data_IF_639935156813
#
_entry.id   IF_639935156813
#
_cell.length_a   1.000
_cell.length_b   1.000
_cell.length_c   1.000
_cell.angle_alpha   90.00
_cell.angle_beta   90.00
_cell.angle_gamma   90.00
#
_symmetry.space_group_name_H-M   'P 1'
#
loop_
_entity.id
_entity.type
_entity.pdbx_description
1 polymer ?
#
# COMPACT_ATOMS: atom_id res chain seq x y z
N UNK A 1 10.81 -19.08 -20.06
CA UNK A 1 8.86 -18.63 -20.11
C UNK A 1 8.61 -18.85 -18.58
N UNK A 2 8.37 -17.77 -17.80
CA UNK A 2 7.45 -17.54 -17.38
C UNK A 2 5.74 -17.87 -17.34
N UNK A 3 5.70 -19.19 -16.79
CA UNK A 3 4.25 -19.46 -16.81
C UNK A 3 3.48 -18.45 -15.98
N UNK A 4 2.48 -17.97 -16.57
CA UNK A 4 1.51 -17.27 -15.60
C UNK A 4 0.55 -17.89 -14.47
N UNK A 5 0.19 -19.06 -15.04
CA UNK A 5 -0.01 -19.97 -14.08
C UNK A 5 0.59 -20.42 -13.04
N UNK A 6 1.91 -21.22 -13.35
CA UNK A 6 2.67 -21.52 -12.38
C UNK A 6 3.05 -20.29 -11.55
N UNK A 7 2.99 -19.40 -11.83
CA UNK A 7 3.20 -17.72 -10.90
C UNK A 7 2.30 -17.88 -10.01
N UNK A 8 0.54 -18.08 -10.59
CA UNK A 8 -0.69 -17.91 -9.74
C UNK A 8 -0.97 -19.09 -8.81
N UNK A 9 -0.30 -20.28 -8.71
CA UNK A 9 -0.05 -21.55 -8.10
C UNK A 9 0.96 -21.11 -6.78
N UNK A 10 1.83 -20.61 -7.47
CA UNK A 10 2.26 -20.29 -6.51
C UNK A 10 2.55 -19.01 -5.15
N UNK A 11 1.62 -17.71 -5.66
CA UNK A 11 1.04 -17.11 -5.15
C UNK A 11 -0.15 -17.52 -3.89
N UNK A 12 -1.03 -18.61 -4.80
CA UNK A 12 -2.11 -19.05 -4.33
C UNK A 12 -1.56 -19.56 -3.06
N UNK A 13 -0.67 -20.89 -3.23
CA UNK A 13 -0.20 -21.51 -1.75
C UNK A 13 0.51 -20.43 -0.93
N UNK A 14 1.02 -19.23 -0.94
CA UNK A 14 1.75 -18.48 -0.33
C UNK A 14 0.40 -18.34 0.68
N UNK A 15 -0.18 -17.69 0.08
CA UNK A 15 -1.79 -16.78 0.17
C UNK A 15 -2.76 -18.15 0.95
N UNK A 16 -2.84 -19.07 0.73
CA UNK A 16 -3.04 -19.94 1.51
C UNK A 16 -2.31 -20.75 3.25
N UNK A 17 -1.36 -20.71 2.74
CA UNK A 17 -0.48 -20.55 3.84
C UNK A 17 -0.89 -19.11 5.49
N UNK A 18 -1.11 -18.26 5.05
CA UNK A 18 -0.59 -16.88 5.78
C UNK A 18 -2.42 -16.73 5.76
N UNK A 19 -3.48 -17.56 5.44
CA UNK A 19 -4.88 -17.15 5.37
C UNK A 19 -5.76 -18.01 6.79
N UNK A 20 -4.67 -18.86 7.39
CA UNK A 20 -5.49 -19.21 8.43
C UNK A 20 -6.22 -18.73 9.08
N UNK A 21 -7.47 -19.56 9.42
CA UNK A 21 -8.97 -18.55 10.55
C UNK A 21 -9.00 -17.18 9.70
N UNK A 22 -8.46 -16.69 8.71
CA UNK A 22 -9.53 -16.01 7.60
C UNK A 22 -10.19 -15.92 6.63
N UNK A 23 -10.35 -17.50 6.34
CA UNK A 23 -11.42 -18.06 5.56
C UNK A 23 -11.93 -19.59 5.50
N UNK A 24 -12.57 -19.80 4.94
CA UNK A 24 -13.25 -21.25 5.19
C UNK A 24 -12.06 -22.64 4.61
N UNK A 25 -12.64 -23.07 4.48
CA UNK A 25 -11.70 -24.49 3.97
C UNK A 25 -12.06 -24.51 2.32
N UNK A 26 -12.51 -23.85 1.93
CA UNK A 26 -12.62 -23.62 0.04
C UNK A 26 -11.93 -22.27 -0.09
N UNK A 27 -11.36 -21.92 0.66
CA UNK A 27 -10.71 -20.18 1.06
C UNK A 27 -11.15 -19.09 0.28
N UNK A 28 -12.63 -18.97 0.78
CA UNK A 28 -13.54 -18.04 1.21
C UNK A 28 -13.69 -17.48 2.38
N UNK A 29 -13.83 -15.79 2.27
CA UNK A 29 -14.63 -15.00 3.41
C UNK A 29 -16.08 -16.28 3.77
N UNK A 30 -15.70 -16.50 5.30
CA UNK A 30 -17.15 -16.74 5.92
C UNK A 30 -18.43 -15.23 5.78
N UNK A 31 -19.32 -15.99 5.14
CA UNK A 31 -20.53 -14.88 5.00
C UNK A 31 -21.99 -15.87 4.04
N UNK A 32 -22.73 -15.28 4.54
CA UNK A 32 -24.34 -16.04 4.39
C UNK A 32 -24.11 -16.02 2.51
N UNK A 33 -25.12 -17.37 2.41
CA UNK A 33 -25.03 -17.56 0.78
C UNK A 33 -24.24 -18.51 0.50
N UNK A 34 -24.28 -18.62 -1.20
CA UNK A 34 -23.96 -19.83 -1.87
C UNK A 34 -22.07 -19.67 -1.98
N UNK A 35 -21.53 -20.58 -1.85
CA UNK A 35 -20.17 -20.43 -1.68
C UNK A 35 -19.03 -20.16 -3.05
N UNK A 36 -18.49 -19.35 -3.25
CA UNK A 36 -17.91 -18.91 -5.23
C UNK A 36 -17.36 -20.68 -4.91
N UNK A 37 -17.33 -20.98 -6.60
CA UNK A 37 -16.04 -22.01 -7.17
C UNK A 37 -14.97 -21.22 -7.09
N UNK A 38 -15.10 -20.10 -7.89
CA UNK A 38 -13.57 -19.00 -7.41
C UNK A 38 -13.08 -18.44 -6.39
N UNK A 39 -12.80 -19.25 -5.54
CA UNK A 39 -12.53 -18.77 -3.83
C UNK A 39 -11.95 -17.30 -3.70
N UNK A 40 -12.16 -16.40 -2.76
CA UNK A 40 -11.71 -15.21 -2.23
C UNK A 40 -9.93 -15.15 -2.43
N UNK A 41 -9.60 -16.46 -2.55
CA UNK A 41 -7.99 -16.78 -1.89
C UNK A 41 -7.66 -16.64 -3.92
N UNK A 42 -8.37 -17.39 -4.63
CA UNK A 42 -7.98 -16.74 -5.79
C UNK A 42 -8.14 -15.73 -6.38
N UNK A 43 -9.36 -15.18 -5.93
CA UNK A 43 -9.45 -13.48 -6.41
C UNK A 43 -7.76 -12.86 -6.21
N UNK A 44 -7.38 -12.77 -4.74
CA UNK A 44 -6.23 -12.24 -4.06
C UNK A 44 -5.10 -12.48 -4.98
N UNK A 45 -4.91 -13.83 -5.19
CA UNK A 45 -3.45 -14.81 -6.07
C UNK A 45 -3.71 -14.47 -7.27
N UNK A 46 -4.94 -14.16 -8.07
CA UNK A 46 -4.74 -13.83 -9.26
C UNK A 46 -4.97 -12.17 -9.32
N UNK A 47 -5.07 -11.57 -8.54
CA UNK A 47 -4.86 -9.19 -8.39
C UNK A 47 -3.37 -9.55 -8.13
N UNK A 48 -2.28 -10.46 -7.32
CA UNK A 48 -0.98 -10.02 -6.95
C UNK A 48 -0.29 -10.71 -7.97
N UNK A 49 -1.17 -11.72 -8.73
CA UNK A 49 0.44 -12.02 -10.46
C UNK A 49 0.22 -11.04 -11.04
N UNK A 50 -1.14 -10.64 -11.23
CA UNK A 50 -1.32 -9.60 -12.28
C UNK A 50 -0.28 -8.27 -11.95
N UNK A 51 -0.36 -7.74 -10.81
CA UNK A 51 0.57 -7.11 -10.47
C UNK A 51 2.15 -7.52 -10.62
N UNK A 52 2.27 -9.14 -10.42
CA UNK A 52 3.84 -9.43 -10.10
C UNK A 52 4.41 -9.02 -11.77
N UNK A 53 3.18 -9.25 -12.91
CA UNK A 53 3.66 -9.60 -13.81
C UNK A 53 3.25 -8.05 -15.06
N UNK A 54 3.14 -7.34 -14.09
CA UNK A 54 2.97 -5.57 -14.40
C UNK A 54 1.96 -5.40 -15.79
N UNK A 55 0.72 -6.23 -15.50
CA UNK A 55 -0.33 -6.06 -15.77
C UNK A 55 -1.58 -5.00 -14.90
N UNK A 56 -1.56 -4.18 -15.30
CA UNK A 56 -2.12 -3.32 -14.82
C UNK A 56 -3.57 -3.10 -15.55
N UNK A 57 -4.15 -3.39 -16.60
CA UNK A 57 -5.15 -3.77 -16.59
C UNK A 57 -6.01 -4.64 -17.04
N UNK A 58 -6.80 -4.77 -15.94
CA UNK A 58 -7.88 -5.98 -15.75
C UNK A 58 -8.57 -6.55 -17.15
N UNK A 59 -8.88 -5.31 -18.01
CA UNK A 59 -9.35 -5.62 -19.82
C UNK A 59 -8.31 -6.63 -20.12
N UNK A 60 -7.30 -5.93 -20.64
CA UNK A 60 -5.90 -6.27 -20.73
C UNK A 60 -5.62 -8.05 -20.31
N UNK A 61 -5.83 -8.59 -19.16
CA UNK A 61 -5.12 -9.19 -18.35
C UNK A 61 -6.56 -10.19 -18.74
N UNK A 62 -7.98 -10.13 -18.80
CA UNK A 62 -9.42 -11.17 -19.03
C UNK A 62 -9.25 -11.78 -20.72
N UNK A 63 -9.28 -10.41 -21.29
CA UNK A 63 -9.42 -10.54 -23.14
C UNK A 63 -8.22 -11.06 -23.68
N UNK A 64 -6.75 -10.87 -23.25
CA UNK A 64 -5.49 -11.47 -23.77
C UNK A 64 -5.03 -12.61 -22.82
N UNK A 65 -4.48 -12.47 -21.80
CA UNK A 65 -3.73 -12.96 -20.93
C UNK A 65 -4.52 -14.61 -20.32
N UNK A 66 -5.68 -14.51 -19.80
CA UNK A 66 -6.37 -15.52 -19.42
C UNK A 66 -7.05 -16.47 -20.32
N UNK A 67 -6.79 -15.69 -21.55
CA UNK A 67 -7.32 -17.05 -22.54
C UNK A 67 -6.49 -17.41 -22.87
N UNK A 68 -5.07 -16.97 -23.12
CA UNK A 68 -3.78 -18.20 -23.15
C UNK A 68 -4.12 -19.72 -22.22
N UNK A 69 -4.21 -19.53 -20.91
CA UNK A 69 -4.44 -20.47 -19.59
C UNK A 69 -5.91 -20.86 -19.63
N UNK A 70 -6.96 -20.93 -20.04
CA UNK A 70 -8.46 -21.00 -20.14
C UNK A 70 -8.83 -22.12 -19.21
N UNK A 71 -8.12 -23.18 -19.91
CA UNK A 71 -7.92 -24.49 -18.84
C UNK A 71 -7.34 -24.95 -18.00
N UNK A 72 -6.67 -24.32 -17.37
CA UNK A 72 -5.97 -23.84 -15.96
C UNK A 72 -6.85 -23.20 -15.03
N UNK A 73 -8.07 -22.36 -15.67
CA UNK A 73 -9.09 -21.77 -14.85
C UNK A 73 -10.32 -21.85 -14.99
N UNK A 74 -10.83 -23.66 -14.75
CA UNK A 74 -12.23 -24.16 -14.93
C UNK A 74 -13.27 -22.96 -14.42
N UNK A 75 -13.19 -23.09 -13.42
CA UNK A 75 -14.38 -21.53 -12.78
C UNK A 75 -13.68 -20.29 -12.50
N UNK A 76 -13.46 -19.84 -13.68
CA UNK A 76 -12.74 -18.26 -13.66
C UNK A 76 -13.90 -17.26 -13.62
N UNK A 77 -14.28 -16.45 -13.04
CA UNK A 77 -15.19 -15.74 -13.16
C UNK A 77 -15.07 -14.21 -14.24
N UNK A 78 -16.16 -13.67 -14.38
CA UNK A 78 -16.38 -12.52 -14.64
C UNK A 78 -15.08 -11.41 -14.64
N UNK A 79 -14.72 -10.90 -15.69
CA UNK A 79 -14.02 -9.54 -15.58
C UNK A 79 -15.16 -8.15 -13.95
N UNK A 80 -16.17 -8.38 -14.49
CA UNK A 80 -17.14 -7.32 -13.38
C UNK A 80 -17.16 -8.39 -12.53
N UNK A 81 -17.29 -9.52 -12.28
CA UNK A 81 -17.57 -9.91 -10.88
C UNK A 81 -16.00 -9.97 -10.21
N UNK A 82 -15.14 -10.38 -10.91
CA UNK A 82 -13.49 -10.43 -10.47
C UNK A 82 -13.51 -8.53 -9.93
N UNK A 83 -13.36 -7.40 -10.63
CA UNK A 83 -13.31 -6.50 -10.13
C UNK A 83 -14.25 -5.94 -9.09
N UNK A 84 -15.25 -6.59 -8.70
CA UNK A 84 -16.12 -6.31 -7.33
C UNK A 84 -15.62 -7.09 -6.35
N UNK A 85 -15.49 -7.97 -6.23
CA UNK A 85 -14.98 -8.64 -5.30
C UNK A 85 -13.24 -9.03 -4.57
N UNK A 86 -12.69 -8.16 -6.23
CA UNK A 86 -11.22 -8.06 -5.82
C UNK A 86 -11.59 -7.03 -4.31
N UNK A 87 -12.47 -5.82 -4.85
CA UNK A 87 -12.59 -4.48 -3.67
C UNK A 87 -13.35 -5.36 -2.48
N UNK A 88 -13.84 -6.45 -2.76
CA UNK A 88 -14.65 -7.02 -1.37
C UNK A 88 -13.50 -7.58 -0.40
N UNK A 89 -12.34 -8.52 -0.81
CA UNK A 89 -10.99 -9.40 -0.49
C UNK A 89 -10.02 -8.34 -0.69
N UNK A 90 -10.06 -7.10 -0.63
CA UNK A 90 -9.12 -6.27 -0.11
C UNK A 90 -8.65 -6.37 1.63
N UNK A 91 -9.50 -6.33 1.93
CA UNK A 91 -9.41 -6.12 3.80
C UNK A 91 -8.98 -8.22 4.12
N UNK A 92 -8.65 -8.94 3.20
CA UNK A 92 -8.13 -10.07 2.99
C UNK A 92 -6.99 -10.49 2.85
N UNK A 93 -6.35 -9.82 1.60
CA UNK A 93 -5.26 -9.35 0.67
C UNK A 93 -4.43 -8.25 1.77
N UNK A 94 -4.79 -7.41 2.86
CA UNK A 94 -4.05 -6.85 3.70
C UNK A 94 -3.61 -7.37 4.87
N UNK A 95 -4.31 -8.63 5.37
CA UNK A 95 -4.08 -9.22 6.37
C UNK A 95 -2.93 -10.43 5.83
N UNK A 96 -3.12 -11.10 5.02
CA UNK A 96 -2.40 -11.77 4.52
C UNK A 96 -0.75 -11.20 4.60
N UNK A 97 -0.67 -10.08 4.17
CA UNK A 97 0.35 -8.65 4.14
C UNK A 97 0.68 -8.69 5.30
N UNK A 98 -0.15 -8.44 6.08
CA UNK A 98 0.66 -8.34 7.52
C UNK A 98 1.25 -9.20 7.92
N UNK A 99 0.55 -10.43 7.99
CA UNK A 99 0.84 -12.23 8.92
C UNK A 99 2.57 -11.93 7.76
N UNK A 100 2.91 -11.73 6.27
CA UNK A 100 3.70 -11.96 5.98
C UNK A 100 4.81 -11.16 6.44
N UNK A 101 4.89 -10.25 6.82
CA UNK A 101 5.50 -8.96 7.03
C UNK A 101 6.31 -9.02 8.52
N UNK A 102 4.87 -9.91 9.45
CA UNK A 102 5.09 -10.22 10.65
C UNK A 102 6.26 -11.78 10.63
N UNK A 103 6.57 -12.88 9.56
CA UNK A 103 6.88 -13.44 9.86
C UNK A 103 8.18 -13.10 8.88
N UNK A 104 8.22 -12.61 8.07
CA UNK A 104 9.61 -11.95 7.99
C UNK A 104 10.61 -11.37 8.76
N UNK A 105 9.99 -10.44 9.12
CA UNK A 105 10.50 -8.83 10.25
C UNK A 105 9.61 -8.83 11.71
N UNK A 106 8.96 -9.75 11.93
CA UNK A 106 8.86 -9.07 13.37
C UNK A 106 9.44 -9.12 14.85
N UNK A 107 10.47 -9.19 14.06
CA UNK A 107 11.64 -8.60 15.76
C UNK A 107 12.53 -7.20 15.28
N UNK A 108 11.63 -6.82 14.13
CA UNK A 108 12.23 -4.84 13.89
C UNK A 108 12.19 -4.32 15.19
N UNK A 109 12.37 -3.62 15.64
CA UNK A 109 12.41 -2.20 16.53
C UNK A 109 12.90 -1.27 15.53
N UNK A 110 13.65 -1.18 14.78
CA UNK A 110 13.79 -0.08 14.23
C UNK A 110 13.36 0.32 12.51
N UNK A 111 12.71 1.17 12.41
CA UNK A 111 11.69 2.01 11.39
C UNK A 111 11.90 3.13 10.47
N UNK A 112 11.43 3.07 9.44
CA UNK A 112 11.72 4.42 8.74
C UNK A 112 10.04 4.43 7.79
N UNK A 113 9.89 6.30 7.73
CA UNK A 113 8.66 6.58 7.26
C UNK A 113 9.13 7.58 6.29
N UNK A 114 8.20 7.54 5.25
CA UNK A 114 8.08 8.65 4.25
C UNK A 114 6.94 8.27 3.45
N UNK A 115 6.64 9.67 2.90
CA UNK A 115 5.76 9.88 2.05
C UNK A 115 5.79 9.95 0.26
N UNK A 116 4.94 9.46 -0.39
CA UNK A 116 5.28 9.09 -2.03
C UNK A 116 3.79 10.29 -2.49
N UNK A 117 4.19 10.85 -3.61
CA UNK A 117 2.74 11.94 -3.84
C UNK A 117 2.10 10.36 -4.99
N UNK A 118 0.74 10.49 -4.67
CA UNK A 118 -0.13 9.45 -5.65
C UNK A 118 -1.27 10.12 -6.62
N UNK A 119 -0.94 10.88 -7.82
CA UNK A 119 -1.81 11.76 -8.27
C UNK A 119 -2.60 10.84 -9.12
N UNK A 120 -4.01 11.45 -9.40
CA UNK A 120 -5.24 10.59 -9.79
C UNK A 120 -5.78 10.97 -11.06
N UNK A 121 -5.24 12.19 -11.22
CA UNK A 121 -5.11 12.79 -12.49
C UNK A 121 -3.84 13.86 -13.10
N UNK A 122 -4.20 14.02 -14.18
CA UNK A 122 -3.68 14.97 -14.15
C UNK A 122 -3.42 16.89 -13.77
N UNK A 123 -2.75 17.63 -13.65
CA UNK A 123 -3.34 18.92 -12.60
C UNK A 123 -3.97 19.74 -13.45
N UNK A 124 -3.94 19.79 -14.47
CA UNK A 124 -5.20 20.33 -15.44
C UNK A 124 -6.47 20.02 -15.17
N UNK A 125 -6.65 18.89 -14.80
CA UNK A 125 -7.88 18.29 -14.25
C UNK A 125 -8.44 18.37 -13.25
N UNK A 126 -7.44 18.49 -12.14
CA UNK A 126 -8.21 18.14 -10.78
C UNK A 126 -9.27 19.06 -10.18
N UNK A 127 -9.87 19.84 -10.40
CA UNK A 127 -10.87 20.66 -10.73
C UNK A 127 -12.48 19.99 -11.01
N UNK A 128 -11.89 19.25 -12.24
CA UNK A 128 -13.03 18.19 -12.67
C UNK A 128 -12.87 16.79 -12.32
N UNK A 129 -11.99 16.84 -11.42
CA UNK A 129 -11.96 14.83 -11.15
C UNK A 129 -13.48 14.69 -10.02
N UNK A 130 -13.66 13.63 -10.59
CA UNK A 130 -15.09 12.98 -10.04
C UNK A 130 -14.53 12.00 -8.86
N UNK A 131 -13.63 11.69 -8.55
CA UNK A 131 -13.37 10.28 -7.62
C UNK A 131 -13.28 11.17 -6.32
N UNK A 132 -14.07 10.50 -5.65
CA UNK A 132 -14.66 10.84 -4.13
C UNK A 132 -15.77 11.20 -3.45
N UNK A 133 -16.41 12.14 -5.20
CA UNK A 133 -17.76 12.93 -4.96
C UNK A 133 -19.17 11.98 -4.81
N UNK A 134 -19.30 11.22 -5.05
CA UNK A 134 -20.12 9.85 -4.81
C UNK A 134 -20.15 9.19 -4.14
N UNK A 135 -18.71 9.05 -3.65
CA UNK A 135 -18.72 8.27 -1.92
C UNK A 135 -18.60 9.40 -0.91
N UNK A 136 -17.54 9.49 0.07
CA UNK A 136 -17.54 10.43 1.19
C UNK A 136 -16.47 11.77 0.57
N UNK A 137 -17.25 12.98 0.54
CA UNK A 137 -16.24 13.74 0.34
C UNK A 137 -14.90 14.06 0.88
N UNK A 138 -15.11 13.53 2.35
CA UNK A 138 -14.17 13.64 3.22
C UNK A 138 -12.56 12.71 2.74
N UNK A 139 -12.95 11.70 2.08
CA UNK A 139 -12.19 10.62 1.23
C UNK A 139 -11.41 11.12 -0.07
N UNK A 140 -11.75 12.43 -0.44
CA UNK A 140 -11.50 12.69 -1.75
C UNK A 140 -10.37 13.30 -1.93
N UNK A 141 -9.38 13.30 -3.51
CA UNK A 141 -8.35 13.43 -3.22
C UNK A 141 -8.05 15.06 -2.96
N UNK A 142 -6.98 15.73 -2.76
CA UNK A 142 -7.08 17.11 -2.96
C UNK A 142 -5.24 17.70 -3.26
N UNK A 143 -5.04 19.06 -3.57
CA UNK A 143 -4.20 19.53 -3.94
C UNK A 143 -2.85 19.30 -3.24
N UNK A 144 -1.76 19.29 -3.80
CA UNK A 144 -0.24 18.51 -2.97
C UNK A 144 0.82 19.61 -3.60
N UNK A 145 1.90 19.84 -3.00
CA UNK A 145 2.73 20.08 -3.34
C UNK A 145 3.91 19.26 -2.85
N UNK A 146 4.56 18.48 -4.12
CA UNK A 146 6.02 17.74 -3.80
C UNK A 146 7.25 18.40 -4.00
N UNK A 147 7.92 18.59 -2.79
CA UNK A 147 9.04 19.84 -2.72
C UNK A 147 9.77 18.66 -3.25
N UNK A 148 10.33 17.72 -3.39
CA UNK A 148 11.47 16.56 -3.83
C UNK A 148 11.79 17.07 -5.57
N UNK A 149 10.44 17.45 -5.78
CA UNK A 149 9.97 17.09 -7.35
C UNK A 149 9.85 18.90 -7.84
N UNK A 150 9.47 19.85 -7.08
CA UNK A 150 9.08 20.96 -7.15
C UNK A 150 7.72 20.75 -8.13
N UNK A 151 7.20 19.71 -7.57
CA UNK A 151 5.52 19.87 -8.43
C UNK A 151 4.09 20.05 -7.39
N UNK A 152 3.05 20.53 -8.15
CA UNK A 152 1.86 20.54 -7.71
C UNK A 152 1.26 19.06 -8.60
N UNK A 153 0.44 18.42 -7.60
CA UNK A 153 -0.43 17.60 -8.13
C UNK A 153 -1.92 17.22 -7.02
N UNK A 154 -2.72 16.50 -7.52
CA UNK A 154 -3.88 16.78 -7.22
C UNK A 154 -4.06 15.06 -6.69
N UNK A 155 -4.41 14.73 -6.02
CA UNK A 155 -4.12 12.99 -5.46
C UNK A 155 -4.53 13.19 -3.99
N UNK A 156 -3.79 11.89 -3.60
CA UNK A 156 -3.43 11.57 -2.01
C UNK A 156 -1.66 11.46 -1.86
N UNK A 157 -1.35 11.18 -0.87
CA UNK A 157 0.05 10.91 -0.50
C UNK A 157 -0.19 9.45 0.08
N UNK A 158 0.79 8.38 -0.57
CA UNK A 158 1.37 6.97 0.37
C UNK A 158 2.02 7.23 1.40
N UNK A 159 2.00 6.83 2.13
CA UNK A 159 2.68 6.85 3.26
C UNK A 159 3.39 5.27 3.89
N UNK A 160 4.73 5.06 3.99
CA UNK A 160 4.90 3.69 4.32
C UNK A 160 5.46 3.78 5.54
N UNK A 161 5.67 2.52 6.40
CA UNK A 161 6.56 2.34 7.30
C UNK A 161 7.14 0.98 7.00
N UNK A 162 8.67 1.14 7.03
CA UNK A 162 9.53 -0.35 6.42
C UNK A 162 10.38 -0.30 7.61
N UNK A 163 10.97 -1.27 7.70
CA UNK A 163 11.68 -1.98 8.43
C UNK A 163 13.23 -1.70 7.74
N UNK A 164 13.95 -2.38 8.83
CA UNK A 164 15.42 -1.98 7.83
C UNK A 164 15.82 -3.36 6.86
N UNK A 165 15.02 -4.10 6.57
CA UNK A 165 15.05 -5.35 5.58
C UNK A 165 14.86 -4.48 4.74
N UNK A 166 13.82 -3.27 4.85
CA UNK A 166 12.78 -3.05 3.41
C UNK A 166 11.35 -4.03 3.67
N UNK A 167 11.02 -4.54 4.27
CA UNK A 167 9.39 -4.72 4.58
C UNK A 167 8.64 -3.84 5.00
N UNK A 168 7.53 -3.71 3.92
CA UNK A 168 6.36 -2.37 4.38
C UNK A 168 6.00 -2.99 5.49
N UNK A 169 5.66 -2.71 6.95
CA UNK A 169 5.09 -2.98 8.04
C UNK A 169 3.43 -2.39 8.05
N UNK A 170 3.24 -1.53 7.69
CA UNK A 170 2.31 -0.53 7.27
C UNK A 170 2.34 0.57 6.49
N UNK A 171 1.37 1.17 6.26
CA UNK A 171 0.71 2.34 4.98
C UNK A 171 -0.24 2.40 5.04
N UNK A 172 -0.81 4.15 4.98
CA UNK A 172 -1.85 4.44 4.92
C UNK A 172 -1.91 5.74 3.50
N UNK A 173 -3.21 6.20 2.78
CA UNK A 173 -3.21 6.87 1.99
C UNK A 173 -4.14 8.28 3.32
N UNK A 174 -3.24 9.34 2.93
CA UNK A 174 -3.45 10.83 3.43
C UNK A 174 -4.22 11.62 2.03
N UNK A 175 -5.09 12.41 2.25
CA UNK A 175 -5.12 13.28 1.25
C UNK A 175 -4.07 14.13 0.79
N UNK A 176 -3.07 14.58 -0.28
CA UNK A 176 -2.22 15.40 -0.40
C UNK A 176 -1.83 16.85 -0.01
N UNK A 177 -2.85 17.51 0.75
CA UNK A 177 -3.25 18.31 1.06
C UNK A 177 -2.87 18.39 2.65
N UNK A 178 -3.35 17.31 3.45
CA UNK A 178 -2.17 16.69 4.84
C UNK A 178 -1.39 16.60 5.15
N UNK A 179 -0.57 17.35 6.12
CA UNK A 179 1.01 17.19 6.41
C UNK A 179 1.47 16.15 6.67
N UNK A 180 2.69 15.56 6.28
CA UNK A 180 2.94 13.74 6.86
C UNK A 180 3.10 13.73 8.19
N UNK A 181 3.24 14.82 9.05
CA UNK A 181 3.06 14.30 10.65
C UNK A 181 1.95 13.90 11.21
N UNK A 182 1.08 14.08 10.50
CA UNK A 182 -0.68 13.72 10.66
C UNK A 182 -0.86 11.87 10.63
N UNK A 183 0.22 11.64 9.91
CA UNK A 183 0.29 10.35 9.79
C UNK A 183 0.51 9.74 11.23
N UNK A 184 1.58 9.77 12.26
CA UNK A 184 1.73 9.82 13.08
C UNK A 184 0.97 9.57 14.11
N UNK A 185 0.04 10.31 14.14
CA UNK A 185 -1.11 9.51 15.18
C UNK A 185 -1.63 8.65 15.08
N UNK A 186 -1.42 7.85 13.50
CA UNK A 186 -2.34 6.64 13.45
C UNK A 186 -0.97 5.09 14.04
N UNK A 187 0.01 5.80 13.47
CA UNK A 187 0.97 4.90 14.18
C UNK A 187 1.44 4.24 15.63
N UNK A 188 1.15 5.28 16.08
CA UNK A 188 1.00 5.38 17.76
C UNK A 188 0.30 4.00 18.55
N UNK A 189 -0.88 4.01 17.93
CA UNK A 189 -2.02 2.84 17.64
C UNK A 189 -1.90 1.61 17.19
N UNK A 190 -0.47 1.43 16.00
CA UNK A 190 0.00 0.34 15.75
C UNK A 190 1.43 0.03 16.15
N UNK A 191 2.52 0.69 16.77
CA UNK A 191 3.39 0.42 17.43
C UNK A 191 3.90 1.16 18.70
N UNK A 192 5.02 0.65 20.01
CA UNK A 192 5.26 0.53 20.89
C UNK A 192 7.10 0.27 20.63
N UNK A 193 7.38 0.82 21.48
CA UNK A 193 9.23 0.58 21.63
C UNK A 193 9.50 0.62 21.07
N UNK A 194 9.88 1.11 19.99
CA UNK A 194 10.50 1.35 18.82
C UNK A 194 10.83 2.46 18.35
N UNK A 195 12.04 3.00 17.39
CA UNK A 195 12.69 3.99 16.63
C UNK A 195 11.97 4.25 15.63
N UNK A 196 11.51 5.35 14.84
CA UNK A 196 11.14 5.42 13.78
C UNK A 196 11.98 7.00 13.07
N UNK A 197 12.37 6.83 12.16
CA UNK A 197 13.16 7.20 11.61
C UNK A 197 12.00 7.91 10.26
N UNK A 198 12.56 9.16 10.23
CA UNK A 198 11.45 9.91 9.38
C UNK A 198 12.26 11.73 8.54
N UNK A 199 11.46 11.98 7.19
CA UNK A 199 11.98 12.88 6.39
C UNK A 199 12.00 14.47 7.35
N UNK A 200 12.29 15.73 7.00
CA UNK A 200 11.99 17.06 7.50
C UNK A 200 10.60 17.53 7.58
N UNK A 201 9.67 16.19 6.75
CA UNK A 201 8.23 16.70 7.11
C UNK A 201 7.30 15.80 8.13
N UNK A 202 8.43 15.37 9.15
CA UNK A 202 7.53 14.87 10.06
C UNK A 202 8.32 15.31 11.58
N UNK A 203 9.15 16.62 11.16
CA UNK A 203 9.16 17.21 12.75
C UNK A 203 8.39 17.75 13.00
N UNK A 204 8.05 17.51 14.29
CA UNK A 204 6.73 18.46 15.38
C UNK A 204 6.70 17.88 16.59
N UNK A 205 7.46 18.91 17.30
CA UNK A 205 7.60 18.84 18.51
C UNK A 205 7.05 17.85 19.55
N UNK A 206 5.40 18.74 19.74
CA UNK A 206 4.46 17.88 20.35
C UNK A 206 3.75 16.61 20.01
N UNK A 207 3.67 16.23 18.37
CA UNK A 207 3.36 14.53 18.22
C UNK A 207 4.56 14.34 18.40
N UNK A 208 5.81 14.30 18.51
CA UNK A 208 7.45 13.48 18.74
C UNK A 208 7.10 13.48 20.57
N UNK A 209 7.06 14.52 21.24
CA UNK A 209 6.51 13.96 22.36
C UNK A 209 5.19 12.81 23.41
N UNK A 210 4.41 13.25 22.42
CA UNK A 210 3.15 12.29 22.31
C UNK A 210 3.32 11.20 22.07
N UNK A 211 4.03 10.76 21.09
CA UNK A 211 4.53 9.37 20.49
C UNK A 211 5.47 8.56 22.00
N UNK A 212 6.60 9.29 22.49
CA UNK A 212 7.29 9.34 23.23
C UNK A 212 6.76 8.72 24.94
N UNK A 213 6.02 9.79 25.42
CA UNK A 213 5.06 9.63 26.78
C UNK A 213 3.62 8.24 26.61
N UNK A 214 3.31 8.05 25.18
CA UNK A 214 2.14 7.10 24.78
C UNK A 214 2.33 5.65 24.53
N UNK A 215 3.58 5.85 23.84
CA UNK A 215 3.99 4.37 23.16
C UNK A 215 5.49 4.29 23.02
N UNK A 216 6.68 4.71 23.47
CA UNK A 216 7.36 4.56 23.88
C UNK A 216 8.34 4.82 22.80
N UNK A 217 7.82 5.22 21.80
CA UNK A 217 8.51 5.44 20.24
C UNK A 217 9.28 6.78 20.14
N UNK A 218 10.28 6.28 19.74
CA UNK A 218 11.31 7.59 19.11
C UNK A 218 11.20 7.70 18.10
N UNK A 219 10.62 8.81 17.24
CA UNK A 219 10.93 10.08 15.73
C UNK A 219 11.52 10.60 16.07
N UNK A 220 12.35 9.39 15.21
CA UNK A 220 13.89 10.72 15.03
C UNK A 220 14.13 11.40 13.53
N UNK A 221 14.09 12.77 13.53
CA UNK A 221 14.04 13.84 12.64
C UNK A 221 15.28 14.14 12.13
N UNK A 222 15.98 14.44 10.92
CA UNK A 222 16.81 15.23 10.46
C UNK A 222 16.78 16.83 11.26
N UNK A 223 17.76 17.56 11.75
CA UNK A 223 17.53 18.87 11.91
C UNK A 223 17.30 19.77 10.86
N UNK A 224 16.48 20.95 11.01
CA UNK A 224 16.64 22.03 9.84
C UNK A 224 17.86 22.78 10.29
N UNK A 225 18.61 23.52 8.98
CA UNK A 225 20.03 24.46 9.44
C UNK A 225 19.47 25.54 10.41
N UNK A 226 18.34 25.65 10.31
CA UNK A 226 17.95 27.17 11.03
C UNK A 226 17.33 26.82 12.45
N UNK A 227 17.99 25.82 12.99
CA UNK A 227 16.80 25.07 14.51
C UNK A 227 18.64 25.14 15.03
N UNK A 228 18.27 26.01 16.24
CA UNK A 228 19.38 26.49 17.41
C UNK A 228 20.62 25.41 17.92
N UNK A 229 19.63 24.51 18.06
CA UNK A 229 19.90 23.06 18.73
C UNK A 229 20.52 21.95 17.28
N UNK A 230 21.51 22.48 16.25
CA UNK A 230 21.93 21.36 14.87
C UNK A 230 22.67 20.17 15.39
N UNK A 231 22.02 19.15 15.26
CA UNK A 231 22.98 18.17 15.23
C UNK A 231 23.23 17.13 14.14
N UNK A 232 24.54 16.68 13.51
CA UNK A 232 24.74 15.85 12.63
C UNK A 232 23.92 14.72 12.78
N UNK A 233 23.11 14.38 11.36
CA UNK A 233 22.94 12.98 10.87
C UNK A 233 23.85 11.82 11.26
N UNK A 234 23.05 11.06 11.63
CA UNK A 234 23.36 9.71 12.16
C UNK A 234 23.13 8.86 11.20
N UNK A 235 24.64 7.87 10.98
CA UNK A 235 24.89 7.04 9.86
C UNK A 235 23.86 6.01 9.56
N UNK A 236 22.79 5.44 10.82
CA UNK A 236 22.14 4.42 10.54
C UNK A 236 20.85 5.21 9.83
N UNK A 237 20.05 6.61 10.16
CA UNK A 237 19.29 7.47 9.15
C UNK A 237 19.58 7.35 7.55
N UNK A 238 20.89 7.70 7.13
CA UNK A 238 21.32 8.07 6.13
C UNK A 238 21.04 6.27 5.02
N UNK A 239 21.23 5.03 5.73
CA UNK A 239 21.17 3.81 4.95
C UNK A 239 19.69 3.67 5.46
N UNK A 240 19.21 3.91 5.87
CA UNK A 240 17.43 3.66 5.87
C UNK A 240 16.69 4.72 5.12
N UNK A 241 17.47 5.88 4.89
CA UNK A 241 16.37 6.48 3.77
C UNK A 241 16.31 5.97 2.34
N UNK A 242 17.85 5.62 1.92
CA UNK A 242 18.24 5.03 0.54
C UNK A 242 17.23 3.67 0.72
N UNK A 243 16.51 2.69 1.58
CA UNK A 243 15.88 1.37 1.54
C UNK A 243 14.73 1.92 0.92
N UNK A 244 13.85 3.19 2.05
CA UNK A 244 12.32 3.74 1.27
C UNK A 244 12.57 3.95 -0.11
N UNK A 245 13.76 5.29 -0.22
CA UNK A 245 13.71 5.11 -1.69
C UNK A 245 13.49 4.14 -2.45
N UNK A 246 14.34 2.65 -2.17
CA UNK A 246 14.40 2.26 -3.33
C UNK A 246 13.08 1.31 -3.33
N UNK A 247 12.38 1.20 -2.13
CA UNK A 247 11.01 0.84 -2.06
C UNK A 247 10.28 1.55 -2.90
N UNK A 248 10.03 2.82 -2.65
CA UNK A 248 9.25 3.91 -3.81
C UNK A 248 9.54 3.55 -4.98
N UNK A 249 10.76 3.21 -5.72
CA UNK A 249 11.10 3.14 -6.93
C UNK A 249 10.75 1.80 -7.64
N UNK A 250 10.60 0.68 -6.57
CA UNK A 250 10.45 -0.57 -7.25
C UNK A 250 8.87 -0.43 -7.32
N UNK A 251 8.00 0.38 -6.80
CA UNK A 251 6.44 0.53 -6.42
C UNK A 251 6.19 1.28 -7.56
N UNK A 252 6.99 2.10 -8.20
CA UNK A 252 6.72 3.31 -9.10
C UNK A 252 6.89 2.43 -10.58
N UNK A 253 8.55 1.92 -10.29
CA UNK A 253 9.19 1.63 -11.86
C UNK A 253 8.58 -0.28 -12.03
N UNK A 254 8.41 -1.08 -11.17
CA UNK A 254 7.86 -2.70 -11.44
C UNK A 254 6.10 -2.23 -11.41
N UNK A 255 5.78 -1.66 -10.18
CA UNK A 255 4.37 -2.15 -9.65
C UNK A 255 3.56 -0.95 -10.38
N UNK A 256 4.24 0.17 -10.95
CA UNK A 256 3.35 1.06 -11.57
C UNK A 256 2.83 1.88 -10.42
N UNK A 257 2.66 1.72 -9.55
CA UNK A 257 2.11 2.31 -8.58
C UNK A 257 1.49 4.28 -8.48
N UNK A 258 1.96 5.03 -9.60
CA UNK A 258 1.62 6.09 -9.99
C UNK A 258 0.72 6.00 -11.27
N UNK A 259 0.29 4.78 -12.18
CA UNK A 259 -0.70 4.35 -12.93
C UNK A 259 -1.95 3.97 -12.53
N UNK A 260 -3.35 5.14 -12.01
CA UNK A 260 -4.46 4.81 -11.71
C UNK A 260 -5.29 5.10 -12.39
N UNK A 261 -5.84 4.23 -12.60
CA UNK A 261 -7.32 4.06 -13.73
C UNK A 261 -8.76 4.09 -12.85
N UNK A 262 -8.67 3.90 -11.84
CA UNK A 262 -9.57 3.78 -10.80
C UNK A 262 -10.68 5.00 -10.79
N UNK A 263 -11.68 5.06 -10.80
CA UNK A 263 -13.07 5.81 -10.59
C UNK A 263 -13.27 6.54 -9.31
N UNK A 264 -13.41 5.79 -8.35
CA UNK A 264 -13.51 5.81 -7.28
C UNK A 264 -12.87 5.77 -5.94
N UNK A 265 -12.65 5.76 -5.01
CA UNK A 265 -11.61 6.00 -3.79
C UNK A 265 -11.23 4.31 -3.85
N UNK A 266 -12.07 3.87 -3.11
CA UNK A 266 -12.15 2.39 -2.80
C UNK A 266 -11.59 1.23 -3.92
N UNK A 267 -12.11 1.49 -5.09
CA UNK A 267 -10.76 0.90 -6.64
C UNK A 267 -9.51 1.64 -6.34
N UNK A 268 -9.09 2.73 -6.15
CA UNK A 268 -7.76 3.13 -6.05
C UNK A 268 -7.33 2.31 -4.80
N UNK A 269 -7.64 2.00 -3.71
CA UNK A 269 -7.14 1.80 -2.12
C UNK A 269 -6.88 0.11 -2.70
N UNK A 270 -7.67 -0.12 -3.25
CA UNK A 270 -7.75 -1.61 -3.95
C UNK A 270 -6.77 -2.35 -4.52
N UNK A 271 -6.48 -1.37 -5.27
CA UNK A 271 -5.27 -1.36 -6.30
C UNK A 271 -3.61 -0.76 -5.23
N UNK A 272 -3.63 -0.13 -4.59
CA UNK A 272 -2.65 -0.04 -3.90
C UNK A 272 -2.29 -0.73 -3.22
N UNK A 273 -3.05 -1.40 -2.28
CA UNK A 273 -3.24 -2.59 -1.71
C UNK A 273 -2.59 -3.81 -2.30
N UNK A 274 -2.46 -4.22 -3.65
CA UNK A 274 -2.69 -5.27 -4.32
C UNK A 274 -0.83 -5.03 -4.91
N UNK A 275 -0.39 -3.62 -4.59
CA UNK A 275 0.82 -3.39 -5.27
C UNK A 275 1.88 -3.66 -4.19
#
# INVERSE_FOLDING_TARGET
MYNLYAKFAKILEICKQFSENLVNEKGNIRRPGPVPKFSDLEVVALSLTAESESIDSENWLFEHKLKEYKEFFPNLISRREYNERRKKTAGLCEEIRKRIAMKIDGAEDQFFVDSKPIPVCRTARGKRCKMGRTEDYSKGPDWGFCASQNIYYYGYKLHAICGLSGVIHSYDLSKASVHDIHYMKDVRLQYHDCSIYGDKGYIGANVQLDLFETAHIRLECPYRLNQKDWKPTFVPFAKARKRIETIYSQLTDQFMVMRNYAKVTTGLFTRIIGK
#
